data_IF_544168025523
#
_entry.id   IF_544168025523
#
_cell.length_a   1.000
_cell.length_b   1.000
_cell.length_c   1.000
_cell.angle_alpha   90.00
_cell.angle_beta   90.00
_cell.angle_gamma   90.00
#
_symmetry.space_group_name_H-M   'P 1'
#
loop_
_entity.id
_entity.type
_entity.pdbx_description
1 polymer ?
#
# COMPACT_ATOMS: atom_id res chain seq x y z
N UNK A 1 2.93 -4.10 20.39
CA UNK A 1 2.07 -4.86 20.34
C UNK A 1 2.72 -6.13 19.50
N UNK A 2 2.31 -7.60 20.44
CA UNK A 2 2.54 -8.83 19.87
C UNK A 2 2.02 -8.77 18.50
N UNK A 3 2.49 -10.09 17.32
CA UNK A 3 2.07 -10.18 16.18
C UNK A 3 0.79 -11.51 16.21
N UNK A 4 0.71 -11.69 17.30
CA UNK A 4 -0.58 -12.67 17.40
C UNK A 4 -1.35 -11.85 18.13
N UNK A 5 -1.28 -10.77 18.66
CA UNK A 5 -2.57 -9.76 19.64
C UNK A 5 -3.31 -8.83 17.97
N UNK A 6 -2.19 -8.39 17.13
CA UNK A 6 -2.40 -7.80 15.84
C UNK A 6 -3.34 -8.77 14.71
N UNK A 7 -3.05 -9.94 14.83
CA UNK A 7 -3.49 -11.24 13.98
C UNK A 7 -4.93 -11.31 14.05
N UNK A 8 -4.95 -11.82 15.87
CA UNK A 8 -6.39 -11.99 16.40
C UNK A 8 -7.13 -11.03 16.55
N UNK A 9 -7.14 -9.47 16.77
CA UNK A 9 -7.81 -8.60 17.57
C UNK A 9 -7.78 -7.80 16.30
N UNK A 10 -6.85 -7.02 15.47
CA UNK A 10 -6.54 -5.81 14.75
C UNK A 10 -6.82 -5.94 13.19
N UNK A 11 -6.58 -7.75 12.32
CA UNK A 11 -6.46 -8.28 11.30
C UNK A 11 -7.73 -8.33 10.73
N UNK A 12 -8.56 -7.09 10.77
CA UNK A 12 -10.26 -7.19 10.58
C UNK A 12 -10.20 -5.53 9.84
N UNK A 13 -11.55 -5.73 8.42
CA UNK A 13 -11.69 -4.68 8.32
C UNK A 13 -12.07 -3.48 8.17
N UNK A 14 -11.14 -2.17 8.17
CA UNK A 14 -11.82 -0.94 9.00
C UNK A 14 -13.21 -0.62 9.02
N UNK A 15 -13.95 -0.08 10.09
CA UNK A 15 -14.73 0.54 10.43
C UNK A 15 -15.07 1.73 9.54
N UNK A 16 -16.44 1.98 8.37
CA UNK A 16 -16.69 2.84 7.41
C UNK A 16 -16.03 4.25 8.30
N UNK A 17 -16.35 4.43 9.60
CA UNK A 17 -16.32 5.27 10.36
C UNK A 17 -15.17 5.79 11.00
N UNK A 18 -14.63 5.14 11.25
CA UNK A 18 -12.74 5.33 11.56
C UNK A 18 -11.81 6.16 10.66
N UNK A 19 -10.92 6.77 11.47
CA UNK A 19 -10.32 7.97 10.58
C UNK A 19 -9.00 7.06 9.84
N UNK A 20 -8.68 7.38 9.29
CA UNK A 20 -7.30 7.33 8.25
C UNK A 20 -6.28 7.00 9.44
N UNK A 21 -6.10 7.95 10.59
CA UNK A 21 -5.19 7.63 11.46
C UNK A 21 -5.23 6.18 12.57
N UNK A 22 -6.83 5.64 12.70
CA UNK A 22 -6.72 4.97 13.15
C UNK A 22 -6.81 3.68 12.52
N UNK A 23 -6.22 3.52 11.75
CA UNK A 23 -6.34 2.25 10.96
C UNK A 23 -4.66 2.13 11.17
N UNK A 24 -4.57 0.90 11.67
CA UNK A 24 -2.95 0.15 12.00
C UNK A 24 -2.67 -0.61 10.74
N UNK A 25 -2.04 0.44 10.02
CA UNK A 25 -1.20 -0.40 9.36
C UNK A 25 0.24 0.00 9.56
N UNK A 26 0.74 -1.65 9.93
CA UNK A 26 2.23 -1.21 10.19
C UNK A 26 3.02 -1.58 8.53
N UNK A 27 3.43 -0.11 8.27
CA UNK A 27 4.38 -0.69 7.55
C UNK A 27 5.90 -1.13 8.00
N UNK A 28 6.11 -2.36 8.10
CA UNK A 28 7.13 -3.26 8.77
C UNK A 28 8.26 -2.34 9.63
N UNK A 29 8.27 -2.68 10.47
CA UNK A 29 9.38 -1.72 11.45
C UNK A 29 10.79 -2.65 10.67
N UNK A 30 11.35 -2.27 9.43
CA UNK A 30 12.44 -2.32 8.74
C UNK A 30 13.89 -2.71 9.55
N UNK A 31 13.72 -2.71 10.72
CA UNK A 31 15.02 -3.31 11.28
C UNK A 31 15.16 -5.09 11.70
N UNK A 32 14.71 -5.36 10.41
CA UNK A 32 15.43 -6.95 10.54
C UNK A 32 15.59 -7.80 11.33
N UNK A 33 14.54 -7.11 12.45
CA UNK A 33 14.94 -8.17 14.25
C UNK A 33 13.71 -9.30 13.88
N UNK A 34 12.34 -9.15 13.67
CA UNK A 34 11.04 -10.00 13.66
C UNK A 34 11.26 -10.67 12.19
N UNK A 35 10.99 -10.26 11.44
CA UNK A 35 11.36 -10.20 9.71
C UNK A 35 12.35 -11.31 9.23
N UNK A 36 13.80 -10.63 9.80
CA UNK A 36 15.32 -10.95 9.30
C UNK A 36 15.13 -11.89 8.14
N UNK A 37 15.15 -13.11 9.11
CA UNK A 37 14.48 -14.48 8.22
C UNK A 37 13.84 -14.55 6.63
N UNK A 38 12.95 -13.73 6.54
CA UNK A 38 12.09 -13.38 5.10
C UNK A 38 12.62 -12.77 4.30
N UNK A 39 14.30 -11.88 4.11
CA UNK A 39 14.70 -11.26 3.41
C UNK A 39 15.95 -12.03 2.50
N UNK A 40 16.57 -12.86 3.45
CA UNK A 40 17.60 -13.29 2.45
C UNK A 40 17.26 -14.14 0.87
N UNK A 41 16.06 -15.09 1.19
CA UNK A 41 15.35 -15.80 0.30
C UNK A 41 14.89 -14.73 -0.90
N UNK A 42 14.30 -13.69 -0.54
CA UNK A 42 13.54 -12.94 -1.24
C UNK A 42 14.30 -12.05 -2.32
N UNK A 43 14.06 -12.09 -3.78
CA UNK A 43 14.28 -11.60 -4.73
C UNK A 43 13.76 -10.59 -5.37
N UNK A 44 14.16 -9.50 -4.98
CA UNK A 44 12.93 -8.48 -5.57
C UNK A 44 13.36 -8.16 -7.36
N UNK A 45 12.82 -7.24 -7.79
CA UNK A 45 12.38 -6.27 -9.08
C UNK A 45 13.80 -5.66 -9.61
N UNK A 46 14.42 -6.48 -10.93
CA UNK A 46 15.30 -6.35 -11.73
C UNK A 46 16.44 -5.01 -11.25
N UNK A 47 15.35 -4.16 -11.49
CA UNK A 47 15.42 -2.75 -11.64
C UNK A 47 16.31 -2.28 -10.22
N UNK A 48 17.07 -1.36 -10.13
CA UNK A 48 17.81 -0.37 -8.54
C UNK A 48 18.68 0.60 -9.32
N UNK A 49 18.85 1.14 -8.28
CA UNK A 49 19.72 2.47 -8.48
C UNK A 49 21.38 2.04 -8.40
N UNK A 50 22.24 2.32 -8.96
CA UNK A 50 23.47 1.56 -8.46
C UNK A 50 23.94 2.27 -7.44
N UNK A 51 24.59 1.48 -6.38
CA UNK A 51 24.90 2.07 -5.44
C UNK A 51 24.08 2.48 -4.08
N UNK A 52 23.04 2.05 -4.07
CA UNK A 52 22.17 2.15 -3.43
C UNK A 52 21.25 0.22 -3.05
N UNK A 53 20.78 0.13 -1.46
CA UNK A 53 20.29 -0.65 -1.41
C UNK A 53 18.18 -0.65 -1.41
N UNK A 54 17.80 -1.01 -1.79
CA UNK A 54 16.53 -0.89 -1.47
C UNK A 54 16.06 -1.09 -0.22
N UNK A 55 15.35 0.21 0.08
CA UNK A 55 14.07 0.08 1.74
C UNK A 55 13.59 -1.36 1.12
N UNK A 56 13.67 -2.50 1.61
CA UNK A 56 12.22 -2.98 1.86
C UNK A 56 11.08 -2.45 2.72
N UNK A 57 9.62 -2.92 2.40
CA UNK A 57 8.81 -2.60 3.46
C UNK A 57 7.95 -4.00 3.31
N UNK A 58 8.25 -4.90 3.98
CA UNK A 58 7.01 -5.83 4.37
C UNK A 58 5.95 -5.40 5.43
N UNK A 59 4.59 -5.90 4.64
CA UNK A 59 3.27 -5.75 5.77
C UNK A 59 2.62 -6.92 5.34
N UNK A 60 1.61 -7.08 6.70
CA UNK A 60 0.24 -7.96 6.62
C UNK A 60 -0.64 -7.11 7.14
N UNK A 61 -1.81 -6.99 6.80
CA UNK A 61 -2.87 -5.87 6.53
C UNK A 61 -4.21 -6.44 6.06
N UNK A 62 -5.48 -6.05 7.06
CA UNK A 62 -6.52 -6.78 6.80
C UNK A 62 -7.24 -5.85 5.41
N UNK A 63 -8.59 -6.77 5.17
CA UNK A 63 -9.05 -6.05 3.99
C UNK A 63 -9.68 -4.80 4.75
N UNK A 64 -9.74 -3.69 3.01
CA UNK A 64 -10.22 -2.61 3.49
C UNK A 64 -9.13 -1.12 3.87
N UNK A 65 -7.73 -1.92 4.45
CA UNK A 65 -7.33 -0.90 4.69
C UNK A 65 -6.22 -0.88 3.51
N UNK A 66 -5.66 0.87 3.68
CA UNK A 66 -5.11 1.67 2.82
C UNK A 66 -4.87 2.78 3.28
N UNK A 67 -3.95 3.24 3.04
CA UNK A 67 -3.20 4.50 3.07
C UNK A 67 -3.84 5.94 1.89
N UNK A 68 -3.90 7.49 2.65
CA UNK A 68 -4.43 7.88 0.96
C UNK A 68 -3.52 8.79 0.52
N UNK A 69 -3.41 8.52 -0.85
CA UNK A 69 -2.73 9.20 -1.58
C UNK A 69 -0.96 10.15 -0.84
N UNK A 70 -0.25 9.06 -0.58
CA UNK A 70 1.21 9.51 -0.39
C UNK A 70 1.67 9.89 -1.27
N UNK A 71 2.31 11.43 -1.43
CA UNK A 71 3.41 11.19 -3.12
C UNK A 71 5.00 10.84 -2.22
N UNK A 72 5.28 9.89 -3.17
CA UNK A 72 6.61 9.39 -2.51
C UNK A 72 7.59 9.07 -3.72
N UNK A 73 9.28 8.73 -3.49
CA UNK A 73 10.28 8.25 -4.47
C UNK A 73 9.56 7.04 -5.20
N UNK A 74 10.28 6.69 -6.40
CA UNK A 74 9.64 5.41 -6.98
C UNK A 74 10.17 4.35 -6.18
N UNK A 75 8.93 3.02 -6.54
CA UNK A 75 9.37 1.56 -6.52
C UNK A 75 8.54 0.50 -6.67
N UNK A 76 8.55 -0.76 -6.18
CA UNK A 76 7.85 -1.57 -6.80
C UNK A 76 7.09 -2.03 -5.56
N UNK A 77 5.81 -2.24 -5.96
CA UNK A 77 4.48 -3.42 -4.92
C UNK A 77 4.61 -4.22 -5.68
N UNK A 78 4.69 -5.67 -4.63
CA UNK A 78 4.74 -6.93 -4.97
C UNK A 78 3.26 -7.45 -3.26
N UNK A 79 2.54 -8.15 -4.18
CA UNK A 79 1.88 -9.08 -3.21
C UNK A 79 2.00 -10.63 -3.52
N UNK A 80 2.20 -11.12 -1.88
CA UNK A 80 2.59 -12.41 -1.71
C UNK A 80 1.29 -13.69 -1.28
N UNK A 81 0.62 -12.58 -0.78
CA UNK A 81 -0.76 -13.29 -0.35
C UNK A 81 -1.95 -12.62 0.02
N UNK A 82 -3.18 -12.68 -1.13
CA UNK A 82 -4.17 -11.64 -0.81
C UNK A 82 -4.20 -10.81 -2.44
N UNK A 83 -5.19 -9.90 -2.27
CA UNK A 83 -5.00 -8.59 -3.52
C UNK A 83 -4.97 -7.48 -2.94
N UNK A 84 -4.58 -6.28 -3.57
CA UNK A 84 -4.36 -5.19 -3.62
C UNK A 84 -5.28 -4.33 -4.76
N UNK A 85 -6.09 -3.20 -4.73
CA UNK A 85 -6.08 -1.96 -5.87
C UNK A 85 -5.17 -1.58 -5.79
N UNK A 86 -5.32 -0.90 -6.92
CA UNK A 86 -3.80 0.36 -7.01
C UNK A 86 -5.12 1.42 -7.84
N UNK A 87 -4.73 3.09 -7.15
CA UNK A 87 -5.37 4.02 -7.40
C UNK A 87 -4.12 4.99 -7.89
N UNK A 88 -3.74 5.35 -9.16
CA UNK A 88 -2.45 6.30 -9.28
C UNK A 88 -3.25 7.28 -9.89
N UNK A 89 -2.24 8.82 -9.58
CA UNK A 89 -2.72 10.10 -10.31
C UNK A 89 -1.06 10.40 -10.82
N UNK A 90 -0.93 10.96 -11.95
CA UNK A 90 0.31 11.20 -12.25
C UNK A 90 0.47 12.96 -11.38
N UNK A 91 2.22 13.18 -10.92
CA UNK A 91 2.39 14.12 -10.49
C UNK A 91 1.44 15.62 -10.42
N UNK A 92 1.54 15.60 -11.67
CA UNK A 92 0.81 17.19 -12.21
C UNK A 92 -0.61 17.17 -12.04
N UNK A 93 -1.48 16.33 -11.32
CA UNK A 93 -2.69 16.09 -11.45
C UNK A 93 -3.02 15.44 -9.89
N UNK A 94 -3.14 16.92 -9.02
CA UNK A 94 -3.78 16.70 -7.41
C UNK A 94 -4.95 15.19 -7.44
N UNK A 95 -5.13 14.49 -6.92
CA UNK A 95 -6.25 14.15 -6.73
C UNK A 95 -7.35 15.13 -5.20
N UNK A 96 -8.74 14.43 -5.68
CA UNK A 96 -9.56 15.31 -4.51
C UNK A 96 -9.21 13.90 -3.51
N UNK A 97 -9.25 14.62 -1.99
CA UNK A 97 -9.30 13.45 -1.09
C UNK A 97 -9.06 14.15 -0.07
N UNK A 98 -9.78 13.79 1.21
CA UNK A 98 -9.47 14.30 2.65
C UNK A 98 -8.31 13.71 3.49
N UNK A 99 -6.89 14.55 3.76
CA UNK A 99 -5.70 13.81 3.90
C UNK A 99 -6.12 12.66 5.50
N UNK A 100 -7.60 13.09 6.07
CA UNK A 100 -7.65 12.36 7.35
C UNK A 100 -8.62 11.02 7.01
N UNK A 101 -9.31 11.10 6.10
CA UNK A 101 -9.92 10.18 5.16
C UNK A 101 -9.19 9.01 4.86
N UNK A 102 -9.46 7.69 5.11
CA UNK A 102 -9.29 6.29 5.00
C UNK A 102 -9.47 6.22 3.44
N UNK A 103 -8.39 5.47 2.74
CA UNK A 103 -8.75 5.04 1.13
C UNK A 103 -10.27 4.43 0.98
N UNK A 104 -10.73 4.08 2.01
CA UNK A 104 -11.84 3.23 1.81
C UNK A 104 -13.06 3.98 1.66
N UNK A 105 -12.85 4.94 2.91
CA UNK A 105 -14.13 6.04 3.20
C UNK A 105 -13.93 6.96 2.12
N UNK A 106 -13.05 6.74 1.42
CA UNK A 106 -12.77 7.45 -0.11
C UNK A 106 -13.29 6.92 -1.00
N UNK A 107 -13.32 5.67 -1.41
CA UNK A 107 -13.55 4.45 -2.50
C UNK A 107 -15.40 4.68 -2.16
N UNK A 108 -15.81 4.82 -1.12
CA UNK A 108 -17.44 5.08 -0.67
C UNK A 108 -17.82 6.61 -0.66
N UNK A 109 -17.24 7.25 -0.81
CA UNK A 109 -18.02 8.79 -0.47
C UNK A 109 -17.55 9.54 -1.84
N UNK A 110 -15.79 9.59 -2.42
CA UNK A 110 -15.41 10.56 -3.25
C UNK A 110 -15.66 9.84 -4.48
N UNK A 111 -14.93 8.66 -4.75
CA UNK A 111 -14.57 8.08 -6.06
C UNK A 111 -15.72 7.84 -6.83
N UNK A 112 -17.35 7.41 -6.32
CA UNK A 112 -18.12 7.13 -7.54
C UNK A 112 -18.96 8.67 -7.54
N UNK A 113 -18.73 9.83 -7.79
CA UNK A 113 -18.75 11.04 -7.85
C UNK A 113 -18.15 11.92 -8.37
N UNK A 114 -16.77 11.08 -9.42
CA UNK A 114 -15.59 11.62 -9.75
C UNK A 114 -16.12 11.77 -11.12
N UNK A 115 -16.12 12.86 -12.25
CA UNK A 115 -15.95 13.21 -13.48
C UNK A 115 -14.89 12.09 -13.90
N UNK A 116 -15.10 10.87 -15.00
CA UNK A 116 -14.30 10.51 -15.66
C UNK A 116 -12.79 10.80 -15.72
N UNK A 117 -13.11 12.12 -16.65
CA UNK A 117 -11.70 13.01 -16.37
C UNK A 117 -10.81 12.86 -15.34
N UNK A 118 -11.47 13.02 -14.24
CA UNK A 118 -10.94 13.03 -12.71
C UNK A 118 -10.51 11.82 -12.31
N UNK A 119 -10.98 10.37 -12.63
CA UNK A 119 -10.75 9.24 -12.70
C UNK A 119 -8.98 8.91 -12.58
N UNK A 120 -9.03 8.13 -11.17
CA UNK A 120 -7.76 7.62 -11.66
C UNK A 120 -7.45 6.62 -12.76
N UNK A 121 -6.24 6.36 -12.89
CA UNK A 121 -5.56 5.09 -13.45
C UNK A 121 -5.78 4.01 -12.46
N UNK A 122 -5.89 2.97 -12.73
CA UNK A 122 -6.35 1.76 -11.60
C UNK A 122 -5.84 0.29 -12.22
N UNK A 123 -5.80 -0.74 -11.27
CA UNK A 123 -5.63 -1.91 -11.48
C UNK A 123 -5.60 -2.89 -10.35
N UNK A 124 -5.87 -4.03 -10.63
CA UNK A 124 -5.49 -5.11 -9.30
C UNK A 124 -4.74 -5.59 -9.32
N UNK A 125 -4.17 -5.61 -8.04
CA UNK A 125 -2.07 -6.65 -8.19
C UNK A 125 -2.76 -7.96 -7.39
N UNK A 126 -3.15 -8.62 -8.28
CA UNK A 126 -3.06 -10.08 -7.77
C UNK A 126 -1.64 -10.91 -7.18
N UNK A 127 -1.15 -11.86 -6.37
CA UNK A 127 0.22 -12.48 -6.88
C UNK A 127 0.35 -13.48 -7.87
N UNK A 128 1.14 -14.00 -8.87
CA UNK A 128 2.45 -13.12 -8.42
C UNK A 128 2.95 -11.51 -9.13
N UNK A 129 2.26 -10.94 -9.25
CA UNK A 129 2.12 -10.12 -10.53
C UNK A 129 3.09 -8.27 -9.21
N UNK A 130 3.70 -7.54 -10.36
CA UNK A 130 4.51 -6.56 -10.08
C UNK A 130 3.57 -5.61 -10.16
N UNK A 131 3.62 -4.27 -9.48
CA UNK A 131 3.52 -2.85 -10.26
C UNK A 131 4.76 -1.82 -9.80
N UNK A 132 4.91 -1.30 -10.52
CA UNK A 132 6.17 -0.14 -11.00
C UNK A 132 5.06 1.23 -10.09
N UNK A 133 5.42 1.43 -9.36
CA UNK A 133 5.04 3.16 -9.16
C UNK A 133 6.24 4.33 -9.27
N UNK A 134 5.93 4.91 -10.38
CA UNK A 134 6.91 6.09 -10.60
C UNK A 134 7.28 7.01 -9.57
N UNK A 135 8.00 7.99 -9.71
CA UNK A 135 8.50 9.11 -8.56
C UNK A 135 7.16 10.10 -8.76
N UNK A 136 6.98 10.10 -7.15
CA UNK A 136 5.85 11.44 -7.04
C UNK A 136 4.83 11.67 -7.45
N UNK A 137 4.52 9.98 -7.98
CA UNK A 137 2.89 9.90 -8.13
C UNK A 137 2.11 9.29 -6.88
N UNK A 138 0.74 10.60 -6.92
CA UNK A 138 0.17 9.88 -5.85
C UNK A 138 -0.31 8.69 -6.41
N UNK A 139 -0.66 7.50 -5.22
CA UNK A 139 -1.23 6.12 -5.01
C UNK A 139 -1.69 6.20 -3.82
N UNK A 140 -3.42 5.16 -4.12
CA UNK A 140 -3.90 4.45 -3.13
C UNK A 140 -4.39 3.36 -2.91
N UNK A 141 -3.54 1.98 -2.38
CA UNK A 141 -3.49 0.85 -2.44
C UNK A 141 -4.12 0.50 -1.62
N UNK A 142 -5.46 0.30 -1.45
CA UNK A 142 -6.62 -0.61 -0.71
C UNK A 142 -6.16 -2.11 -0.13
N UNK A 143 -6.22 -2.69 0.22
CA UNK A 143 -5.90 -4.02 0.49
C UNK A 143 -7.81 -4.34 -0.24
N UNK A 144 -7.57 -5.60 -0.66
CA UNK A 144 -9.32 -6.06 -1.16
C UNK A 144 -9.48 -7.12 -0.29
N UNK A 145 -8.57 -7.47 0.00
CA UNK A 145 -8.34 -8.89 1.08
C UNK A 145 -7.36 -8.73 2.32
N UNK A 146 -7.47 -9.72 3.31
CA UNK A 146 -6.22 -10.04 4.29
C UNK A 146 -5.05 -10.08 3.28
N UNK A 147 -4.06 -8.94 3.11
CA UNK A 147 -3.13 -9.26 2.49
C UNK A 147 -1.70 -9.45 2.71
N UNK A 148 -0.48 -9.94 2.38
CA UNK A 148 0.56 -10.46 2.75
C UNK A 148 1.06 -9.78 1.67
N UNK A 149 2.43 -8.79 1.34
CA UNK A 149 2.94 -7.81 0.81
C UNK A 149 4.76 -7.29 1.01
N UNK A 150 4.88 -7.08 -0.42
CA UNK A 150 6.42 -6.62 -0.23
C UNK A 150 6.61 -5.30 -0.70
N UNK A 151 7.15 -4.05 -0.21
CA UNK A 151 7.28 -2.99 -1.65
C UNK A 151 8.92 -2.65 -1.52
N UNK A 152 9.18 -2.55 -2.71
CA UNK A 152 10.54 -2.13 -2.66
C UNK A 152 10.93 -0.91 -3.27
N UNK A 153 11.22 0.26 -2.37
CA UNK A 153 11.58 1.89 -2.39
C UNK A 153 13.24 1.83 -3.42
N UNK A 154 12.49 2.85 -4.15
CA UNK A 154 14.16 3.28 -5.27
C UNK A 154 15.27 4.32 -5.02
N UNK A 155 16.07 4.43 -3.57
CA UNK A 155 16.21 5.85 -3.06
C UNK A 155 17.35 6.68 -4.16
#
# INVERSE_FOLDING_TARGET
>A
LPFQEYVEQLLEPPHPGRLGSDTLYPPGDNNFTEWGPLFPPYVPPPFRIPGTGPPYSFGIAGSGSGVPFPPHGPGYSEVIFGRKRWFLYPPDKTPHFHPNETTLAWLHHTYPSLPLAERPLECTLPPPEVLYFPDRWWHAPPNLDTSVFISTFLP
#
